data_IF_381692484792
#
_entry.id   IF_381692484792
#
_cell.length_a   1.000
_cell.length_b   1.000
_cell.length_c   1.000
_cell.angle_alpha   90.00
_cell.angle_beta   90.00
_cell.angle_gamma   90.00
#
_symmetry.space_group_name_H-M   'P 1'
#
loop_
_entity.id
_entity.type
_entity.pdbx_description
1 polymer ?
#
# COMPACT_ATOMS: atom_id res chain seq x y z
N UNK A 1 13.20 -11.28 16.30
CA UNK A 1 12.44 -9.77 16.20
C UNK A 1 11.02 -10.33 16.51
N UNK A 2 10.81 -9.53 17.16
CA UNK A 2 9.10 -9.19 17.67
C UNK A 2 8.12 -8.73 16.48
N UNK A 3 6.80 -9.60 15.95
CA UNK A 3 6.43 -9.36 14.99
C UNK A 3 5.43 -8.32 15.79
N UNK A 4 4.77 -7.43 14.40
CA UNK A 4 3.21 -6.56 15.46
C UNK A 4 2.45 -7.56 15.01
N UNK A 5 1.51 -7.24 16.31
CA UNK A 5 0.46 -7.80 16.17
C UNK A 5 -1.06 -8.16 15.28
N UNK A 6 -1.50 -8.93 14.88
CA UNK A 6 -2.45 -8.39 13.80
C UNK A 6 -3.64 -8.92 14.50
N UNK A 7 -5.17 -8.24 14.37
CA UNK A 7 -5.04 -6.73 13.97
C UNK A 7 -4.46 -6.39 14.69
N UNK A 8 -3.66 -5.17 14.51
CA UNK A 8 -3.81 -3.36 15.49
C UNK A 8 -4.91 -2.93 15.59
N UNK A 9 -5.34 -2.87 16.83
CA UNK A 9 -6.09 -2.18 17.52
C UNK A 9 -6.00 -1.06 17.73
N UNK A 10 -6.54 0.01 18.03
CA UNK A 10 -6.26 1.47 18.87
C UNK A 10 -5.74 1.78 20.08
N UNK A 11 -6.97 1.00 20.73
CA UNK A 11 -6.96 0.67 22.18
C UNK A 11 -5.50 -0.46 22.83
N UNK A 12 -5.58 -0.90 21.98
CA UNK A 12 -3.99 -1.63 21.94
C UNK A 12 -2.79 -0.77 22.35
N UNK A 13 -2.72 0.19 21.44
CA UNK A 13 -1.64 0.83 21.58
C UNK A 13 -2.05 1.79 22.29
N UNK A 14 -3.20 2.67 22.70
CA UNK A 14 -3.13 3.71 23.97
C UNK A 14 -2.58 2.95 25.28
N UNK A 15 -3.29 1.46 25.52
CA UNK A 15 -3.13 0.71 26.51
C UNK A 15 -1.62 0.45 27.13
N UNK A 16 -0.68 0.40 25.57
CA UNK A 16 0.81 0.26 26.23
C UNK A 16 0.97 -1.56 25.16
N UNK A 17 0.32 -1.74 25.51
CA UNK A 17 0.06 -3.50 24.83
C UNK A 17 0.92 -3.97 23.45
N UNK A 18 0.79 -3.05 22.87
CA UNK A 18 1.53 -2.71 21.48
C UNK A 18 2.69 -1.27 21.61
N UNK A 19 3.61 -1.59 21.20
CA UNK A 19 4.99 -1.13 21.54
C UNK A 19 5.06 -0.10 20.24
N UNK A 20 5.32 1.04 20.57
CA UNK A 20 4.78 2.24 19.90
C UNK A 20 6.27 2.62 18.96
N UNK A 21 6.89 1.87 19.69
CA UNK A 21 8.50 2.01 18.81
C UNK A 21 8.74 0.94 17.78
N UNK A 22 8.21 -0.42 17.88
CA UNK A 22 7.80 -0.97 16.75
C UNK A 22 7.04 -1.07 15.59
N UNK A 23 6.07 -0.01 15.54
CA UNK A 23 5.21 0.80 15.06
C UNK A 23 6.12 1.69 14.11
N UNK A 24 6.51 2.50 14.86
CA UNK A 24 7.49 3.35 14.12
C UNK A 24 8.34 2.49 12.97
N UNK A 25 9.80 0.99 13.83
CA UNK A 25 10.57 0.58 13.27
C UNK A 25 10.08 0.30 11.88
N UNK A 26 8.58 -0.13 11.77
CA UNK A 26 7.53 -1.03 10.51
C UNK A 26 7.83 0.46 9.83
N UNK A 27 7.24 1.28 10.15
CA UNK A 27 7.11 2.46 9.26
C UNK A 27 8.29 2.93 8.65
N UNK A 28 9.67 3.07 9.30
CA UNK A 28 10.68 3.18 8.61
C UNK A 28 11.02 2.32 7.50
N UNK A 29 10.87 0.78 8.29
CA UNK A 29 11.33 -0.23 7.07
C UNK A 29 10.24 -0.29 5.71
N UNK A 30 9.25 0.57 5.68
CA UNK A 30 7.79 -0.05 4.88
C UNK A 30 8.37 1.47 3.39
N UNK A 31 9.52 2.85 4.28
CA UNK A 31 9.17 3.83 3.65
C UNK A 31 10.94 3.38 2.67
N UNK A 32 11.51 2.69 3.78
CA UNK A 32 12.94 1.56 2.55
C UNK A 32 12.38 0.70 1.70
N UNK A 33 11.67 -0.01 2.26
CA UNK A 33 11.35 -1.06 1.36
C UNK A 33 10.43 -0.51 -0.11
N UNK A 34 10.01 0.61 -0.36
CA UNK A 34 9.17 1.43 -1.12
C UNK A 34 9.69 1.72 -2.10
N UNK A 35 10.97 2.28 -1.72
CA UNK A 35 11.77 2.90 -2.70
C UNK A 35 12.86 1.81 -3.39
N UNK A 36 12.86 0.60 -2.64
CA UNK A 36 13.78 -0.60 -2.94
C UNK A 36 12.91 -1.48 -4.27
N UNK A 37 11.57 -1.38 -3.83
CA UNK A 37 10.63 -1.67 -5.22
C UNK A 37 9.98 -0.75 -6.09
N UNK A 38 10.33 0.41 -6.11
CA UNK A 38 10.22 1.67 -7.16
C UNK A 38 11.98 0.93 -8.15
N UNK A 39 12.58 1.14 -7.60
CA UNK A 39 13.55 0.74 -7.90
C UNK A 39 13.82 -0.73 -9.06
N UNK A 40 13.35 -1.50 -8.48
CA UNK A 40 13.10 -2.81 -8.79
C UNK A 40 11.79 -2.62 -9.61
N UNK A 41 11.17 -2.29 -9.85
CA UNK A 41 10.18 -2.10 -11.07
C UNK A 41 10.63 -1.33 -11.68
N UNK A 42 11.72 -0.29 -12.04
CA UNK A 42 11.75 0.21 -12.74
C UNK A 42 13.16 -0.51 -13.67
N UNK A 43 13.45 -1.64 -12.97
CA UNK A 43 14.91 -2.19 -13.56
C UNK A 43 14.16 -3.42 -14.27
N UNK A 44 13.26 -3.82 -13.75
CA UNK A 44 12.38 -4.84 -14.60
C UNK A 44 11.41 -4.00 -16.16
N UNK A 45 10.98 -3.11 -16.02
CA UNK A 45 10.73 -2.22 -17.04
C UNK A 45 11.94 -2.27 -18.07
N UNK A 46 13.04 -1.51 -17.67
CA UNK A 46 14.28 -1.62 -18.92
C UNK A 46 14.34 -2.69 -19.14
N UNK A 47 14.10 -3.72 -18.39
CA UNK A 47 14.66 -5.25 -18.45
C UNK A 47 13.46 -5.63 -20.06
N UNK A 48 12.73 -5.59 -19.61
CA UNK A 48 11.45 -5.44 -20.43
C UNK A 48 11.69 -4.98 -22.03
N UNK A 49 12.40 -3.88 -22.42
CA UNK A 49 11.88 -2.67 -23.37
C UNK A 49 13.54 -3.27 -23.93
N UNK A 50 14.75 -4.40 -23.61
CA UNK A 50 15.05 -4.44 -23.44
C UNK A 50 16.17 -5.86 -24.04
N UNK A 51 16.50 -6.26 -25.34
CA UNK A 51 16.68 -7.54 -25.98
C UNK A 51 17.89 -7.54 -25.40
N UNK A 52 18.44 -8.16 -24.57
CA UNK A 52 20.26 -8.15 -24.47
C UNK A 52 20.61 -9.19 -25.80
N UNK A 53 21.78 -8.36 -26.69
CA UNK A 53 22.57 -9.24 -27.84
C UNK A 53 22.94 -10.55 -27.90
N UNK A 54 23.37 -10.79 -26.93
CA UNK A 54 24.48 -11.73 -26.18
C UNK A 54 23.70 -13.32 -25.35
N UNK A 55 22.39 -12.81 -25.21
CA UNK A 55 21.44 -14.01 -24.40
C UNK A 55 20.45 -14.53 -25.13
N UNK A 56 20.23 -15.91 -25.06
CA UNK A 56 19.47 -16.48 -25.56
C UNK A 56 17.96 -16.23 -25.47
N UNK A 57 17.03 -16.37 -26.77
CA UNK A 57 15.78 -15.82 -26.12
C UNK A 57 15.16 -16.32 -25.15
N UNK A 58 15.42 -17.99 -24.83
CA UNK A 58 14.86 -18.82 -23.68
C UNK A 58 15.77 -18.36 -21.91
N UNK A 59 16.61 -17.75 -21.96
CA UNK A 59 17.53 -16.91 -20.78
C UNK A 59 17.23 -16.03 -20.82
N UNK A 60 16.28 -15.05 -21.88
CA UNK A 60 15.77 -14.05 -21.44
C UNK A 60 14.41 -13.95 -21.05
N UNK A 61 13.50 -14.95 -21.92
CA UNK A 61 12.13 -15.03 -21.14
C UNK A 61 12.30 -15.29 -19.37
N UNK A 62 13.13 -16.74 -19.08
CA UNK A 62 13.06 -16.81 -17.79
C UNK A 62 13.75 -15.97 -16.64
N UNK A 63 14.63 -14.98 -17.03
CA UNK A 63 15.27 -14.04 -16.57
C UNK A 63 13.86 -12.86 -15.99
N UNK A 64 13.37 -12.64 -17.45
CA UNK A 64 12.18 -12.17 -17.13
C UNK A 64 11.26 -12.50 -16.35
N UNK A 65 10.54 -13.63 -16.47
CA UNK A 65 9.36 -14.43 -15.71
C UNK A 65 9.66 -14.49 -14.15
N UNK A 66 10.87 -14.72 -13.92
CA UNK A 66 11.20 -14.67 -12.74
C UNK A 66 11.28 -13.40 -11.77
N UNK A 67 11.85 -12.51 -12.47
CA UNK A 67 11.81 -10.96 -11.89
C UNK A 67 10.41 -10.68 -11.77
N UNK A 68 9.20 -10.44 -12.93
CA UNK A 68 7.98 -10.46 -12.87
C UNK A 68 7.58 -11.24 -11.54
N UNK A 69 7.59 -12.41 -11.51
CA UNK A 69 7.25 -12.95 -10.36
C UNK A 69 7.83 -12.09 -8.68
N UNK A 70 9.00 -11.81 -8.41
CA UNK A 70 10.01 -11.63 -7.47
C UNK A 70 9.08 -10.21 -7.19
N UNK A 71 8.88 -8.93 -8.39
CA UNK A 71 8.37 -8.06 -8.21
C UNK A 71 6.61 -7.95 -7.73
N UNK A 72 6.29 -9.04 -8.49
CA UNK A 72 4.31 -9.13 -7.83
C UNK A 72 4.67 -9.66 -6.07
N UNK A 73 5.77 -10.38 -6.32
CA UNK A 73 5.82 -11.05 -4.61
C UNK A 73 5.39 -9.49 -3.35
N UNK A 74 6.83 -8.77 -4.11
CA UNK A 74 7.41 -7.90 -3.18
C UNK A 74 5.87 -6.51 -2.40
N UNK A 75 5.30 -6.49 -4.35
CA UNK A 75 4.02 -5.86 -4.13
C UNK A 75 3.42 -6.32 -2.93
N UNK A 76 2.84 -7.63 -2.87
CA UNK A 76 1.84 -8.16 -2.18
C UNK A 76 2.32 -8.24 -0.73
N UNK A 77 3.50 -8.32 -0.53
CA UNK A 77 4.40 -8.28 0.91
C UNK A 77 4.04 -7.06 1.39
N UNK A 78 4.28 -5.82 0.50
CA UNK A 78 4.45 -4.20 1.14
C UNK A 78 2.77 -4.00 1.00
N UNK A 79 1.72 -4.26 0.20
CA UNK A 79 1.16 -3.67 0.60
C UNK A 79 0.11 -4.61 1.96
N UNK A 80 0.92 -5.74 2.32
CA UNK A 80 -0.63 -6.64 3.09
C UNK A 80 0.73 -6.08 4.74
N UNK A 81 1.59 -5.72 4.63
CA UNK A 81 2.56 -4.84 5.67
C UNK A 81 2.21 -3.66 5.85
N UNK A 82 1.67 -2.59 5.33
CA UNK A 82 1.00 -1.27 5.34
C UNK A 82 -0.13 -1.25 5.73
N UNK A 83 -1.28 -2.48 4.93
CA UNK A 83 -2.66 -2.84 5.36
C UNK A 83 -2.40 -2.45 6.76
N UNK A 84 -1.65 -4.03 7.85
CA UNK A 84 -1.81 -3.71 9.06
C UNK A 84 -2.01 -2.51 9.74
N UNK A 85 -0.66 -1.35 9.37
CA UNK A 85 -0.71 -0.07 9.44
C UNK A 85 -1.84 0.91 9.76
N UNK A 86 -2.71 0.33 8.31
CA UNK A 86 -3.66 1.11 8.19
C UNK A 86 -4.70 1.92 9.54
N UNK A 87 -4.91 0.85 10.66
CA UNK A 87 -5.56 1.91 11.65
C UNK A 87 -5.11 3.30 12.16
N UNK A 88 -4.02 2.84 12.29
CA UNK A 88 -2.74 3.71 12.96
C UNK A 88 -2.55 5.40 12.27
N UNK A 89 -2.57 5.25 10.86
CA UNK A 89 -2.17 5.89 9.69
C UNK A 89 -3.73 6.61 9.61
N UNK A 90 -4.68 5.85 9.85
CA UNK A 90 -6.07 6.89 9.73
C UNK A 90 -6.20 7.62 10.90
N UNK A 91 -5.68 7.39 12.23
CA UNK A 91 -6.22 7.62 13.23
C UNK A 91 -5.71 8.83 13.44
N UNK A 92 -4.26 8.31 12.86
CA UNK A 92 -3.23 10.20 12.62
C UNK A 92 -4.11 11.36 11.49
N UNK A 93 -4.18 10.70 10.77
CA UNK A 93 -4.73 11.52 9.28
C UNK A 93 -6.11 12.07 10.16
N UNK A 94 -7.55 11.09 10.63
CA UNK A 94 -8.72 12.15 11.26
C UNK A 94 -7.93 12.91 12.64
N UNK A 95 -7.16 12.46 13.03
CA UNK A 95 -6.53 13.72 14.27
C UNK A 95 -5.89 14.94 13.23
N UNK A 96 -5.21 15.04 12.23
CA UNK A 96 -4.77 16.26 11.67
C UNK A 96 -5.93 17.05 10.86
N UNK A 97 -7.21 16.30 10.78
CA UNK A 97 -7.89 16.91 9.92
C UNK A 97 -8.36 16.21 8.85
N UNK A 98 -7.58 15.30 8.07
CA UNK A 98 -7.65 14.45 7.42
C UNK A 98 -8.38 13.55 6.80
N UNK A 99 -8.99 13.35 5.71
CA UNK A 99 -10.03 12.01 4.88
C UNK A 99 -9.00 10.43 5.58
N UNK A 100 -9.28 9.91 6.06
CA UNK A 100 -8.95 8.05 6.38
C UNK A 100 -8.76 7.54 5.29
N UNK A 101 -7.32 6.34 4.92
CA UNK A 101 -7.24 6.06 3.90
C UNK A 101 -8.34 4.74 4.22
N UNK A 102 -8.83 4.51 2.81
CA UNK A 102 -9.62 3.04 2.75
C UNK A 102 -8.86 2.14 2.00
N UNK A 103 -8.71 1.17 2.10
CA UNK A 103 -8.01 -0.35 2.03
C UNK A 103 -9.28 -0.36 0.26
N UNK A 104 -8.80 0.00 -0.56
CA UNK A 104 -9.24 0.07 -2.01
C UNK A 104 -8.92 -1.67 -2.47
N UNK A 105 -9.83 -2.82 -2.38
CA UNK A 105 -9.91 -3.95 -2.55
C UNK A 105 -11.34 -4.05 -2.60
N UNK A 106 -12.43 -4.76 -3.09
CA UNK A 106 -12.16 -5.61 -3.92
C UNK A 106 -13.29 -5.20 -5.94
N UNK A 107 -12.58 -5.21 -6.58
CA UNK A 107 -13.50 -4.66 -8.14
C UNK A 107 -13.90 -3.68 -8.72
N UNK A 108 -13.72 -3.29 -9.26
CA UNK A 108 -13.51 -1.83 -10.24
C UNK A 108 -15.13 -1.74 -10.00
N UNK A 109 -15.25 -0.37 -9.38
CA UNK A 109 -16.54 0.59 -9.76
C UNK A 109 -15.92 1.94 -9.32
N UNK A 110 -16.10 3.06 -10.70
CA UNK A 110 -15.66 3.87 -10.16
C UNK A 110 -16.25 4.54 -8.92
N UNK A 111 -15.97 4.72 -7.93
CA UNK A 111 -16.84 5.80 -6.92
C UNK A 111 -17.12 6.93 -7.74
N UNK A 112 -18.67 6.80 -8.00
CA UNK A 112 -19.57 7.79 -8.10
C UNK A 112 -18.56 8.79 -6.94
N UNK A 113 -18.96 10.33 -7.02
CA UNK A 113 -18.73 11.42 -6.37
C UNK A 113 -20.21 11.72 -6.96
N UNK A 114 -21.35 11.32 -5.85
CA UNK A 114 -22.07 12.03 -5.65
C UNK A 114 -22.12 13.12 -4.49
N UNK A 115 -21.92 14.60 -5.30
CA UNK A 115 -22.39 15.66 -3.98
C UNK A 115 -23.53 15.60 -4.37
N UNK A 116 -24.29 15.23 -3.43
CA UNK A 116 -25.93 15.54 -2.59
C UNK A 116 -25.37 16.22 -2.02
N UNK A 117 -25.66 17.85 -2.28
CA UNK A 117 -26.29 18.53 -1.40
C UNK A 117 -27.86 18.59 -1.23
N UNK A 118 -28.32 18.78 0.34
CA UNK A 118 -29.57 18.25 0.28
C UNK A 118 -30.70 20.15 0.71
N UNK A 119 -31.32 20.56 0.01
CA UNK A 119 -32.60 20.90 0.73
C UNK A 119 -32.99 21.90 0.56
N UNK A 120 -33.36 23.53 0.42
CA UNK A 120 -34.92 23.51 0.97
C UNK A 120 -36.14 23.61 0.11
N UNK A 121 -37.30 23.57 -0.32
CA UNK A 121 -38.57 23.94 -1.00
C UNK A 121 -39.04 25.14 -0.06
N UNK A 122 -40.03 25.75 -0.73
CA UNK A 122 -40.89 27.00 -0.52
C UNK A 122 -41.08 28.27 -0.61
N UNK A 123 -41.75 28.67 -0.69
CA UNK A 123 -43.04 28.39 -0.94
C UNK A 123 -43.93 29.72 -1.68
N UNK A 124 -45.14 29.48 -2.49
CA UNK A 124 -46.18 29.87 -3.25
C UNK A 124 -46.63 31.67 -2.97
N UNK A 125 -46.49 32.47 -3.64
CA UNK A 125 -48.26 33.16 -3.50
C UNK A 125 -47.96 33.67 -5.68
#
# INVERSE_FOLDING_TARGET
MSELPVPIKIDDIASGKVDSKLIYDELERLKAEVNILRNDMSLFLKQLATIPEKSSQQEYQEALQKRLAQVQTSIKDYCARYNRLLPIINLSQIKLGQEPETNSTVNGSPEKRSNMSPQKNGKKK
#
